data_IF_044755979233
#
_entry.id   IF_044755979233
#
_cell.length_a   1.000
_cell.length_b   1.000
_cell.length_c   1.000
_cell.angle_alpha   90.00
_cell.angle_beta   90.00
_cell.angle_gamma   90.00
#
_symmetry.space_group_name_H-M   'P 1'
#
loop_
_entity.id
_entity.type
_entity.pdbx_description
1 polymer ?
#
# COMPACT_ATOMS: atom_id res chain seq x y z
N UNK A 1 -1.20 -18.30 1.67
CA UNK A 1 -1.13 -17.01 0.16
C UNK A 1 -2.44 -16.94 -0.07
N UNK A 2 -2.73 -15.95 -0.01
CA UNK A 2 -3.94 -15.22 -1.37
C UNK A 2 -3.07 -15.53 -2.73
N UNK A 3 -3.57 -16.00 -3.36
CA UNK A 3 -3.53 -16.26 -4.85
C UNK A 3 -3.65 -15.16 -5.39
N UNK A 4 -2.37 -15.06 -6.24
CA UNK A 4 -2.16 -13.52 -7.05
C UNK A 4 -3.42 -13.27 -7.89
N UNK A 5 -3.78 -11.62 -7.94
CA UNK A 5 -4.77 -11.19 -8.90
C UNK A 5 -4.52 -11.41 -10.46
N UNK A 6 -5.51 -12.23 -11.00
CA UNK A 6 -4.59 -12.23 -12.35
C UNK A 6 -5.19 -11.28 -13.40
N UNK A 7 -4.27 -10.47 -14.23
CA UNK A 7 -5.14 -9.77 -15.14
C UNK A 7 -5.69 -10.61 -16.86
N UNK A 8 -7.27 -10.09 -16.58
CA UNK A 8 -7.94 -10.93 -17.60
C UNK A 8 -7.41 -10.06 -19.16
N UNK A 9 -6.41 -10.22 -19.87
CA UNK A 9 -6.29 -9.71 -21.38
C UNK A 9 -7.28 -9.97 -22.29
N UNK A 10 -8.73 -10.85 -22.15
CA UNK A 10 -9.58 -10.53 -23.05
C UNK A 10 -10.40 -9.36 -22.83
N UNK A 11 -10.20 -8.62 -21.70
CA UNK A 11 -10.81 -7.50 -21.13
C UNK A 11 -10.37 -6.09 -22.05
N UNK A 12 -8.97 -6.30 -22.28
CA UNK A 12 -8.01 -5.12 -22.56
C UNK A 12 -8.62 -5.18 -24.39
N UNK A 13 -8.58 -6.91 -24.74
CA UNK A 13 -8.90 -7.13 -26.17
C UNK A 13 -10.04 -6.91 -26.43
N UNK A 14 -11.04 -6.67 -26.27
CA UNK A 14 -12.46 -6.32 -26.46
C UNK A 14 -12.56 -4.79 -26.28
N UNK A 15 -11.87 -4.62 -25.87
CA UNK A 15 -11.77 -2.71 -25.01
C UNK A 15 -11.21 -2.12 -26.33
N UNK A 16 -10.43 -2.90 -26.55
CA UNK A 16 -9.80 -2.10 -28.04
C UNK A 16 -9.68 -2.58 -29.41
N UNK A 17 -10.69 -3.81 -29.08
CA UNK A 17 -10.84 -4.27 -30.77
C UNK A 17 -9.94 -4.95 -31.34
N UNK A 18 -9.11 -5.19 -30.33
CA UNK A 18 -7.79 -6.23 -30.90
C UNK A 18 -8.21 -7.53 -30.95
N UNK A 19 -7.38 -8.58 -31.57
CA UNK A 19 -7.65 -10.11 -31.21
C UNK A 19 -6.86 -9.77 -29.91
N UNK A 20 -7.47 -10.69 -28.86
CA UNK A 20 -6.48 -11.09 -27.65
C UNK A 20 -5.57 -12.01 -28.10
N UNK A 21 -5.24 -12.47 -29.10
CA UNK A 21 -3.60 -13.40 -29.46
C UNK A 21 -2.75 -12.27 -30.19
N UNK A 22 -2.99 -10.92 -30.41
CA UNK A 22 -1.64 -9.84 -30.74
C UNK A 22 -1.45 -9.17 -29.34
N UNK A 23 -2.81 -9.16 -28.67
CA UNK A 23 -3.00 -8.46 -26.93
C UNK A 23 -1.71 -9.22 -26.02
N UNK A 24 -1.47 -10.64 -26.33
CA UNK A 24 -0.58 -11.56 -25.40
C UNK A 24 0.36 -11.50 -26.15
N UNK A 25 0.80 -11.54 -27.32
CA UNK A 25 2.20 -11.00 -27.79
C UNK A 25 3.08 -9.91 -27.45
N UNK A 26 1.70 -8.73 -27.56
CA UNK A 26 2.09 -7.55 -26.98
C UNK A 26 2.63 -7.59 -25.60
N UNK A 27 2.10 -8.13 -24.63
CA UNK A 27 2.31 -8.08 -23.24
C UNK A 27 3.64 -8.85 -22.76
N UNK A 28 3.71 -9.87 -23.57
CA UNK A 28 4.75 -11.05 -23.53
C UNK A 28 6.16 -10.35 -23.75
N UNK A 29 6.42 -9.50 -24.62
CA UNK A 29 7.28 -8.72 -25.60
C UNK A 29 7.27 -6.92 -24.28
N UNK A 30 6.72 -6.95 -24.33
CA UNK A 30 6.68 -5.88 -23.05
C UNK A 30 7.35 -6.11 -21.66
N UNK A 31 6.84 -7.52 -21.46
CA UNK A 31 7.64 -8.16 -20.00
C UNK A 31 8.58 -8.59 -20.34
N UNK A 32 9.33 -8.82 -21.34
CA UNK A 32 10.76 -8.74 -21.62
C UNK A 32 11.39 -7.79 -21.44
N UNK A 33 10.73 -6.95 -21.46
CA UNK A 33 11.61 -5.36 -21.57
C UNK A 33 11.66 -4.95 -22.53
N UNK A 34 11.10 -5.02 -23.63
CA UNK A 34 11.12 -4.61 -24.98
C UNK A 34 10.07 -3.36 -25.12
N UNK A 35 10.76 -2.30 -25.88
CA UNK A 35 10.07 -1.28 -25.63
C UNK A 35 9.42 -0.84 -27.03
N UNK A 36 8.48 0.27 -26.55
CA UNK A 36 7.07 0.48 -27.84
C UNK A 36 7.67 0.89 -29.05
N UNK A 37 8.78 1.43 -29.38
CA UNK A 37 9.44 2.08 -30.52
C UNK A 37 10.34 0.41 -30.81
N UNK A 38 10.86 -0.30 -30.13
CA UNK A 38 11.49 -1.41 -30.59
C UNK A 38 10.69 -2.64 -30.67
N UNK A 39 9.58 -2.73 -30.03
CA UNK A 39 8.78 -3.95 -30.77
C UNK A 39 7.90 -3.78 -32.32
N UNK A 40 7.62 -2.21 -32.73
CA UNK A 40 6.70 -1.76 -33.82
C UNK A 40 7.93 -2.02 -34.67
N UNK A 41 9.54 -1.86 -34.70
CA UNK A 41 10.07 -1.83 -35.85
C UNK A 41 10.84 -3.14 -35.92
N UNK A 42 10.66 -4.28 -34.86
CA UNK A 42 11.72 -5.47 -35.07
C UNK A 42 11.10 -6.35 -34.57
N UNK A 43 9.58 -6.14 -34.37
CA UNK A 43 8.55 -7.47 -33.62
C UNK A 43 7.20 -7.06 -34.56
N UNK A 44 7.00 -6.53 -35.52
CA UNK A 44 6.20 -6.17 -36.02
C UNK A 44 5.42 -7.79 -36.44
N UNK A 45 6.07 -8.67 -37.00
CA UNK A 45 5.42 -10.07 -37.36
C UNK A 45 4.47 -10.72 -36.13
N UNK A 46 5.33 -11.03 -34.68
CA UNK A 46 4.81 -11.57 -33.44
C UNK A 46 3.66 -10.77 -33.02
N UNK A 47 3.56 -9.61 -33.38
CA UNK A 47 2.32 -8.70 -33.15
C UNK A 47 1.29 -9.13 -34.06
N UNK A 48 1.72 -9.52 -35.10
CA UNK A 48 0.90 -9.46 -36.28
C UNK A 48 0.70 -8.42 -36.40
N UNK A 49 1.31 -7.51 -37.05
CA UNK A 49 0.91 -6.16 -37.81
C UNK A 49 0.51 -4.55 -36.67
N UNK A 50 0.53 -4.95 -35.90
CA UNK A 50 0.37 -3.83 -34.60
C UNK A 50 1.02 -2.62 -35.66
N UNK A 51 0.39 -1.44 -35.42
CA UNK A 51 0.87 -0.22 -34.88
C UNK A 51 1.47 0.48 -34.06
N UNK A 52 2.60 1.75 -33.76
CA UNK A 52 3.00 1.94 -32.70
C UNK A 52 1.75 2.98 -31.35
N UNK A 53 0.72 3.08 -32.34
CA UNK A 53 -0.55 3.58 -31.47
C UNK A 53 -1.38 2.60 -30.75
N UNK A 54 -1.69 1.83 -31.66
CA UNK A 54 -2.13 0.07 -31.16
C UNK A 54 -1.04 -0.30 -29.68
N UNK A 55 -0.18 -0.46 -30.13
CA UNK A 55 0.92 -1.09 -29.04
C UNK A 55 0.81 -0.42 -27.97
N UNK A 56 1.05 1.02 -28.05
CA UNK A 56 0.73 2.39 -26.96
C UNK A 56 -0.17 1.96 -25.95
N UNK A 57 -1.40 1.85 -26.69
CA UNK A 57 -2.91 1.75 -26.14
C UNK A 57 -3.14 0.40 -25.34
N UNK A 58 -2.50 -0.70 -26.12
CA UNK A 58 -2.38 -1.60 -25.18
C UNK A 58 -1.29 -1.80 -24.38
N UNK A 59 -0.55 -1.05 -23.90
CA UNK A 59 0.51 -0.47 -22.77
C UNK A 59 -0.36 0.60 -21.94
N UNK A 60 -1.02 0.94 -22.19
CA UNK A 60 -1.96 1.81 -21.24
C UNK A 60 -2.77 1.33 -20.82
N UNK A 61 -3.39 0.36 -21.19
CA UNK A 61 -4.41 -0.58 -20.62
C UNK A 61 -3.70 -1.58 -19.88
N UNK A 62 -2.60 -2.33 -20.25
CA UNK A 62 -1.62 -3.11 -19.55
C UNK A 62 -1.59 -2.50 -18.21
N UNK A 63 -0.79 -1.48 -18.16
CA UNK A 63 -0.64 -0.57 -17.07
C UNK A 63 -1.42 -0.01 -16.05
N UNK A 64 -3.01 0.11 -16.29
CA UNK A 64 -4.11 0.17 -15.44
C UNK A 64 -4.27 -0.79 -15.02
N UNK A 65 -4.33 -2.17 -15.68
CA UNK A 65 -4.63 -3.33 -15.11
C UNK A 65 -4.06 -3.76 -13.88
N UNK A 66 -2.52 -3.81 -14.27
CA UNK A 66 -1.14 -4.07 -13.23
C UNK A 66 -1.54 -3.45 -11.90
N UNK A 67 -1.46 -2.08 -11.92
CA UNK A 67 -1.93 -0.79 -10.77
C UNK A 67 -3.33 -1.37 -10.17
N UNK A 68 -4.27 -2.06 -10.85
CA UNK A 68 -5.64 -2.52 -10.32
C UNK A 68 -5.61 -3.59 -9.26
N UNK A 69 -4.62 -4.59 -10.28
CA UNK A 69 -4.08 -5.97 -9.67
C UNK A 69 -3.40 -5.93 -8.48
N UNK A 70 -2.37 -4.95 -8.19
CA UNK A 70 -1.57 -5.06 -7.43
C UNK A 70 -1.97 -4.24 -6.14
N UNK A 71 -3.35 -3.46 -6.30
CA UNK A 71 -4.02 -2.71 -5.43
C UNK A 71 -4.93 -3.69 -4.60
N UNK A 72 -5.52 -4.54 -5.62
CA UNK A 72 -6.47 -5.73 -5.02
C UNK A 72 -5.71 -6.72 -4.16
N UNK A 73 -4.85 -7.01 -4.69
CA UNK A 73 -3.49 -7.61 -3.87
C UNK A 73 -3.20 -6.87 -2.30
N UNK A 74 -2.96 -6.23 -2.62
CA UNK A 74 -2.75 -5.27 -1.49
C UNK A 74 -3.74 -5.47 -0.21
N UNK A 75 -5.10 -5.37 -1.02
CA UNK A 75 -6.10 -4.83 -0.14
C UNK A 75 -6.81 -6.36 0.49
N UNK A 76 -6.50 -7.42 -0.44
CA UNK A 76 -6.86 -8.56 0.23
C UNK A 76 -5.89 -9.45 1.61
N UNK A 77 -4.59 -9.12 1.08
CA UNK A 77 -3.41 -8.85 2.53
C UNK A 77 -3.91 -8.60 3.62
N UNK A 78 -4.17 -7.04 3.05
CA UNK A 78 -4.65 -6.15 4.73
C UNK A 78 -5.76 -6.68 5.38
N UNK A 79 -7.08 -7.00 4.66
CA UNK A 79 -8.29 -7.60 5.04
C UNK A 79 -7.89 -9.01 5.83
N UNK A 80 -7.17 -10.00 5.15
CA UNK A 80 -6.67 -11.45 5.40
C UNK A 80 -5.78 -11.37 7.08
N UNK A 81 -4.85 -10.52 6.72
CA UNK A 81 -3.66 -9.70 8.45
C UNK A 81 -4.84 -9.38 9.55
N UNK A 82 -6.27 -8.84 8.96
CA UNK A 82 -6.89 -8.86 10.37
C UNK A 82 -7.76 -9.87 10.50
N UNK A 83 -7.93 -10.73 9.76
CA UNK A 83 -9.21 -12.50 9.93
C UNK A 83 -10.17 -11.76 9.50
N UNK A 84 -10.25 -10.48 8.52
CA UNK A 84 -11.70 -10.77 8.22
C UNK A 84 -12.44 -10.73 6.58
N UNK A 85 -11.36 -11.30 5.99
CA UNK A 85 -11.64 -11.48 5.00
C UNK A 85 -12.42 -12.98 4.50
N UNK A 86 -13.70 -12.31 4.31
CA UNK A 86 -14.16 -13.67 4.20
C UNK A 86 -14.65 -13.97 2.31
N UNK A 87 -15.19 -15.41 1.99
CA UNK A 87 -14.77 -16.11 0.79
C UNK A 87 -15.82 -14.76 -0.21
N UNK A 88 -16.78 -14.38 0.06
CA UNK A 88 -17.81 -13.48 -0.62
C UNK A 88 -17.03 -12.27 -0.30
N UNK A 89 -16.64 -11.99 0.28
CA UNK A 89 -15.73 -10.50 -0.14
C UNK A 89 -14.16 -10.31 -0.86
N UNK A 90 -13.60 -11.84 -0.52
CA UNK A 90 -12.59 -11.64 -1.61
C UNK A 90 -13.04 -12.16 -2.93
N UNK A 91 -14.25 -12.30 -3.27
CA UNK A 91 -14.71 -12.75 -4.64
C UNK A 91 -15.39 -11.33 -5.32
N UNK A 92 -16.10 -10.36 -4.42
CA UNK A 92 -16.06 -8.93 -4.76
C UNK A 92 -15.19 -8.28 -5.10
N UNK A 93 -13.65 -8.41 -4.37
CA UNK A 93 -12.58 -7.70 -4.56
C UNK A 93 -12.45 -8.24 -5.51
N UNK A 94 -11.84 -9.70 -5.93
CA UNK A 94 -11.35 -9.99 -7.19
C UNK A 94 -12.32 -9.65 -8.74
N UNK A 95 -13.54 -9.62 -8.37
CA UNK A 95 -14.49 -9.03 -9.82
C UNK A 95 -14.38 -7.59 -9.80
N UNK A 96 -14.19 -6.74 -9.09
CA UNK A 96 -14.13 -5.38 -8.86
C UNK A 96 -13.46 -4.38 -9.97
N UNK A 97 -14.31 -3.71 -11.07
CA UNK A 97 -13.86 -3.42 -12.26
C UNK A 97 -13.11 -2.11 -11.82
N UNK A 98 -12.94 -1.24 -11.38
CA UNK A 98 -12.15 -0.10 -10.97
C UNK A 98 -11.81 0.71 -9.80
N UNK A 99 -10.63 1.23 -9.56
CA UNK A 99 -9.87 1.63 -7.86
C UNK A 99 -11.25 1.99 -7.00
N UNK A 100 -12.08 3.17 -8.06
CA UNK A 100 -13.39 3.67 -6.91
C UNK A 100 -13.85 2.18 -6.26
N UNK A 101 -14.31 1.28 -6.62
CA UNK A 101 -15.23 0.30 -6.56
C UNK A 101 -13.79 -0.42 -5.42
N UNK A 102 -13.21 -0.71 -5.49
CA UNK A 102 -12.47 -1.51 -4.65
C UNK A 102 -11.71 -0.67 -3.10
N UNK A 103 -11.36 0.40 -3.42
CA UNK A 103 -11.46 1.55 -2.30
C UNK A 103 -13.11 1.50 -1.69
N UNK A 104 -13.66 1.58 -2.01
CA UNK A 104 -15.13 1.41 -1.33
C UNK A 104 -15.33 0.23 -0.36
N UNK A 105 -15.18 -1.00 -0.99
CA UNK A 105 -15.32 -2.16 -0.34
C UNK A 105 -14.23 -2.40 0.81
N UNK A 106 -12.86 -1.82 0.83
CA UNK A 106 -12.32 -1.95 1.43
C UNK A 106 -12.19 -0.76 3.02
N UNK A 107 -13.02 0.24 2.43
CA UNK A 107 -13.05 1.62 3.25
C UNK A 107 -13.56 0.91 4.99
N UNK A 108 -14.54 0.19 5.28
CA UNK A 108 -14.34 -0.52 6.49
C UNK A 108 -13.55 -1.40 7.41
N UNK A 109 -12.33 -1.57 6.33
CA UNK A 109 -11.41 -2.60 7.33
C UNK A 109 -10.08 -1.71 6.59
N UNK A 110 -10.38 -0.08 5.61
CA UNK A 110 -8.65 0.41 6.16
C UNK A 110 -8.33 0.53 7.70
N UNK A 111 -7.35 0.17 7.92
CA UNK A 111 -6.38 0.29 9.61
C UNK A 111 -6.77 1.78 9.41
N UNK A 112 -7.46 2.39 10.72
CA UNK A 112 -6.70 3.84 11.24
C UNK A 112 -5.04 3.56 11.06
N UNK A 113 -4.61 5.42 10.29
CA UNK A 113 -2.98 5.37 10.33
C UNK A 113 -2.93 5.08 11.74
N UNK A 114 -1.88 3.91 11.75
CA UNK A 114 -1.02 3.86 13.23
C UNK A 114 -0.35 4.66 13.15
N UNK A 115 -0.41 6.11 13.50
CA UNK A 115 0.98 7.47 13.29
C UNK A 115 1.83 6.81 14.80
N UNK A 116 2.79 7.71 14.41
CA UNK A 116 4.22 7.04 15.01
C UNK A 116 3.44 7.03 16.33
N UNK A 117 2.75 7.71 16.94
CA UNK A 117 2.24 8.10 18.45
C UNK A 117 1.48 7.05 18.68
N UNK A 118 0.43 6.65 17.91
CA UNK A 118 -0.54 5.47 17.95
C UNK A 118 0.12 4.19 18.27
N UNK A 119 1.39 3.79 17.63
CA UNK A 119 2.52 3.33 18.35
C UNK A 119 3.50 3.53 19.24
N UNK A 120 3.71 4.18 19.33
CA UNK A 120 4.17 4.50 20.90
C UNK A 120 3.32 4.60 22.20
N UNK A 121 2.31 4.74 21.95
CA UNK A 121 1.30 4.10 22.84
C UNK A 121 1.26 2.74 23.03
N UNK A 122 0.84 2.20 22.29
CA UNK A 122 0.75 1.10 22.30
C UNK A 122 2.07 0.18 22.61
N UNK A 123 3.54 1.03 22.83
CA UNK A 123 4.38 0.47 23.50
C UNK A 123 4.72 1.39 25.08
N UNK A 124 3.76 1.53 25.26
CA UNK A 124 3.33 2.30 26.91
C UNK A 124 4.19 3.40 27.09
N UNK A 125 4.60 4.07 26.11
CA UNK A 125 5.32 5.85 26.52
C UNK A 125 4.36 6.81 26.65
N UNK A 126 2.45 6.53 26.58
CA UNK A 126 1.68 7.67 27.10
C UNK A 126 2.10 8.43 28.29
N UNK A 127 2.39 7.69 29.60
CA UNK A 127 3.08 8.11 30.44
C UNK A 127 4.13 9.21 30.84
N UNK A 128 5.53 8.72 29.80
CA UNK A 128 6.70 9.62 30.00
C UNK A 128 6.35 10.80 29.15
N UNK A 129 5.43 10.97 28.31
CA UNK A 129 4.91 12.12 26.93
C UNK A 129 4.30 12.80 28.06
N UNK A 130 3.57 12.35 28.62
CA UNK A 130 2.64 13.18 29.62
C UNK A 130 3.35 13.93 31.29
N UNK A 131 4.48 13.39 31.14
CA UNK A 131 5.13 13.65 32.29
C UNK A 131 6.35 14.66 31.89
N UNK A 132 6.68 14.23 30.59
CA UNK A 132 7.67 15.76 29.98
C UNK A 132 6.67 17.45 29.74
N UNK A 133 5.28 17.14 28.88
CA UNK A 133 4.38 17.73 29.23
C UNK A 133 3.97 18.94 30.20
N UNK A 134 3.50 17.92 31.19
CA UNK A 134 3.52 18.50 32.65
C UNK A 134 4.65 19.33 33.02
N UNK A 135 5.82 19.23 32.81
CA UNK A 135 7.14 19.87 32.91
C UNK A 135 7.57 19.02 34.68
N UNK A 136 7.37 17.70 34.64
CA UNK A 136 6.90 16.75 35.84
C UNK A 136 8.65 16.85 36.88
N UNK A 137 8.76 16.99 38.19
CA UNK A 137 9.85 17.00 38.64
C UNK A 137 10.83 15.62 38.76
N UNK A 138 10.22 14.58 38.08
CA UNK A 138 10.99 13.28 37.40
C UNK A 138 11.56 13.69 36.37
N UNK A 139 11.01 14.32 35.33
CA UNK A 139 11.86 14.72 34.30
C UNK A 139 12.77 15.57 34.03
N UNK A 140 13.07 16.00 35.52
CA UNK A 140 14.49 16.60 35.61
C UNK A 140 16.04 16.41 34.99
N UNK A 141 15.58 15.55 35.04
CA UNK A 141 16.81 13.93 33.92
C UNK A 141 16.12 13.62 33.07
N UNK A 142 15.98 13.84 32.02
CA UNK A 142 14.91 13.14 31.32
C UNK A 142 15.58 11.67 30.44
N UNK A 143 17.37 11.45 30.44
CA UNK A 143 18.12 10.21 30.04
C UNK A 143 17.34 9.42 31.18
N UNK A 144 17.76 10.02 32.34
CA UNK A 144 16.82 8.80 33.43
C UNK A 144 16.13 8.36 33.61
N UNK A 145 14.72 9.41 33.52
CA UNK A 145 13.58 9.09 33.53
C UNK A 145 13.28 7.85 32.22
N UNK A 146 13.79 8.23 30.94
CA UNK A 146 13.13 7.26 29.90
C UNK A 146 13.83 6.21 30.10
N UNK A 147 14.90 5.86 31.22
CA UNK A 147 15.48 4.58 31.03
C UNK A 147 14.22 3.59 32.07
N UNK A 148 13.48 4.13 32.10
CA UNK A 148 12.54 4.02 33.18
C UNK A 148 11.63 2.81 31.75
N UNK A 149 11.56 3.54 30.84
CA UNK A 149 10.40 3.11 29.57
C UNK A 149 11.38 1.90 28.95
N UNK A 150 12.70 1.97 28.92
CA UNK A 150 13.44 1.07 28.19
C UNK A 150 12.51 -0.11 28.43
N UNK A 151 11.84 -0.86 27.26
CA UNK A 151 11.81 -2.46 27.46
C UNK A 151 12.34 -3.04 25.64
N UNK A 152 12.77 -3.76 25.53
CA UNK A 152 13.14 -4.32 24.06
C UNK A 152 11.52 -4.97 23.52
N UNK A 153 10.86 -5.91 24.72
CA UNK A 153 9.28 -6.76 24.35
C UNK A 153 8.51 -6.04 23.93
N UNK A 154 8.37 -4.35 24.24
CA UNK A 154 7.76 -3.29 23.54
C UNK A 154 8.33 -3.12 22.58
N UNK A 155 9.31 -3.06 21.91
CA UNK A 155 9.71 -2.75 20.94
C UNK A 155 10.54 -0.82 21.59
N UNK A 156 11.00 -1.00 22.62
CA UNK A 156 11.72 0.32 22.87
C UNK A 156 12.99 0.17 23.37
N UNK A 157 13.78 -0.54 22.71
CA UNK A 157 15.42 -0.71 22.88
C UNK A 157 16.21 -0.22 23.89
N UNK A 158 16.04 1.73 23.32
CA UNK A 158 17.16 2.31 23.65
C UNK A 158 16.65 3.42 24.58
N UNK A 159 16.67 4.39 25.68
CA UNK A 159 16.40 5.53 26.28
C UNK A 159 16.30 6.38 24.95
N UNK A 160 16.86 6.59 23.97
CA UNK A 160 17.08 7.46 22.53
C UNK A 160 15.59 6.85 22.27
N UNK A 161 15.34 5.76 22.08
CA UNK A 161 13.83 4.97 21.37
C UNK A 161 12.34 5.48 22.19
N UNK A 162 12.69 5.01 23.79
CA UNK A 162 11.93 5.92 24.69
C UNK A 162 11.33 7.37 24.60
N UNK A 163 12.28 8.49 24.48
CA UNK A 163 12.33 9.63 24.19
C UNK A 163 11.69 10.04 22.77
N UNK A 164 12.22 9.34 22.03
CA UNK A 164 11.44 9.38 20.16
C UNK A 164 10.02 8.90 20.44
N UNK A 165 9.97 8.03 20.54
CA UNK A 165 8.21 7.49 21.00
C UNK A 165 7.57 8.24 21.62
N UNK A 166 7.77 9.24 22.75
CA UNK A 166 7.43 10.07 23.66
C UNK A 166 7.07 11.37 22.83
N UNK A 167 8.09 11.46 22.03
CA UNK A 167 8.42 12.96 21.24
C UNK A 167 7.05 13.11 20.11
N UNK A 168 7.08 11.90 19.58
CA UNK A 168 5.61 11.43 18.73
C UNK A 168 4.43 11.60 18.95
N UNK A 169 4.10 11.33 20.12
CA UNK A 169 2.95 11.71 21.14
C UNK A 169 2.43 13.14 21.42
N UNK A 170 3.48 13.71 21.67
CA UNK A 170 3.80 15.34 22.02
C UNK A 170 3.45 16.05 20.29
N UNK A 171 4.39 15.45 19.95
CA UNK A 171 3.70 16.44 18.43
C UNK A 171 2.48 16.46 17.89
N UNK A 172 2.16 15.08 18.00
CA UNK A 172 0.28 14.06 17.61
C UNK A 172 -0.48 15.33 18.25
N UNK A 173 -0.54 15.38 20.01
CA UNK A 173 -1.07 16.09 20.50
C UNK A 173 -1.29 18.02 20.23
N UNK A 174 -0.10 18.21 20.31
CA UNK A 174 0.59 19.85 20.02
C UNK A 174 -0.15 19.96 18.30
N UNK A 175 -0.27 19.09 17.35
CA UNK A 175 -1.08 19.50 15.99
C UNK A 175 -2.21 19.40 16.23
N UNK A 176 -2.83 18.66 16.98
CA UNK A 176 -4.39 18.33 16.92
C UNK A 176 -5.04 19.86 18.18
N UNK A 177 -4.19 20.45 18.66
CA UNK A 177 -4.66 21.69 18.73
C UNK A 177 -4.71 22.60 17.79
N UNK A 178 -6.53 22.99 17.67
CA UNK A 178 -6.85 23.82 16.41
C UNK A 178 -6.39 25.46 17.05
N UNK A 179 -6.25 25.09 18.42
CA UNK A 179 -6.14 26.86 19.11
C UNK A 179 -4.70 27.38 19.59
N UNK A 180 -4.12 27.11 18.42
CA UNK A 180 -2.34 26.88 18.25
C UNK A 180 -2.39 27.50 16.73
#
# INVERSE_FOLDING_TARGET
>A
MAEPVTINLRHIARGLGIPARQVQAVVELLDEGNTVPFITRYRKDQTGGLNEEQIRQIQARLTKARLLAERKQTILRSIESQGKLTPELEKRIRAAGSAKRIEDLYLPYKPKKQTLATAARSHGLEPLAREIVDAAPSCADLDARAADFVNPDRQVPTVADALLGAGHIIAEQLSERADL
#
